data_IF_483007414713
#
_entry.id   IF_483007414713
#
_cell.length_a   1.000
_cell.length_b   1.000
_cell.length_c   1.000
_cell.angle_alpha   90.00
_cell.angle_beta   90.00
_cell.angle_gamma   90.00
#
_symmetry.space_group_name_H-M   'P 1'
#
loop_
_entity.id
_entity.type
_entity.pdbx_description
1 polymer ?
#
# COMPACT_ATOMS: atom_id res chain seq x y z
N UNK A 1 -10.27 15.42 12.71
CA UNK A 1 -9.78 14.03 12.49
C UNK A 1 -8.16 14.39 11.68
N UNK A 2 -7.03 13.55 12.59
CA UNK A 2 -5.99 13.73 11.89
C UNK A 2 -5.45 12.27 11.14
N UNK A 3 -4.84 12.76 9.80
CA UNK A 3 -4.84 11.32 8.78
C UNK A 3 -4.09 10.38 9.52
N UNK A 4 -2.73 11.31 10.52
CA UNK A 4 -2.04 10.02 11.53
C UNK A 4 -2.96 9.10 11.93
N UNK A 5 -4.46 9.23 12.55
CA UNK A 5 -4.86 8.70 13.56
C UNK A 5 -5.60 7.43 12.43
N UNK A 6 -5.99 7.59 11.18
CA UNK A 6 -6.49 6.76 10.27
C UNK A 6 -5.49 6.23 10.20
N UNK A 7 -3.99 6.42 9.75
CA UNK A 7 -3.12 5.28 9.47
C UNK A 7 -2.73 4.34 10.27
N UNK A 8 -2.75 4.52 12.11
CA UNK A 8 -3.36 3.32 13.01
C UNK A 8 -4.47 2.96 12.94
N UNK A 9 -5.20 3.36 12.45
CA UNK A 9 -6.91 2.01 12.42
C UNK A 9 -6.19 1.25 11.84
N UNK A 10 -6.00 1.83 10.14
CA UNK A 10 -5.47 0.52 8.92
C UNK A 10 -4.50 -0.45 9.45
N UNK A 11 -3.38 0.08 10.03
CA UNK A 11 -2.34 -0.77 10.28
C UNK A 11 -2.75 -1.56 11.98
N UNK A 12 -3.77 -1.27 12.47
CA UNK A 12 -4.85 -2.36 13.49
C UNK A 12 -5.31 -3.49 12.90
N UNK A 13 -6.33 -3.10 11.90
CA UNK A 13 -7.04 -3.09 10.93
C UNK A 13 -6.23 -4.69 10.31
N UNK A 14 -5.54 -4.12 9.59
CA UNK A 14 -4.69 -5.39 8.75
C UNK A 14 -4.01 -6.10 9.64
N UNK A 15 -3.29 -6.03 10.93
CA UNK A 15 -2.36 -6.87 11.22
C UNK A 15 -3.17 -7.43 12.70
N UNK A 16 -4.86 -6.85 12.98
CA UNK A 16 -5.71 -7.54 13.90
C UNK A 16 -5.36 -7.35 15.27
N UNK A 17 -4.17 -6.85 15.71
CA UNK A 17 -3.21 -6.13 17.57
C UNK A 17 -2.98 -4.96 17.20
N UNK A 18 -2.85 -4.42 18.41
CA UNK A 18 -2.87 -3.36 18.60
C UNK A 18 -1.00 -3.16 18.41
N UNK A 19 -0.38 -4.19 19.34
CA UNK A 19 1.13 -4.56 19.17
C UNK A 19 1.46 -4.60 17.93
N UNK A 20 1.21 -5.62 16.76
CA UNK A 20 1.60 -5.48 15.60
C UNK A 20 1.42 -4.36 14.72
N UNK A 21 0.30 -3.84 14.90
CA UNK A 21 0.04 -2.20 14.49
C UNK A 21 1.20 -1.26 15.11
N UNK A 22 1.64 -0.96 16.35
CA UNK A 22 2.07 -0.25 16.68
C UNK A 22 4.01 -0.60 16.46
N UNK A 23 4.53 -2.28 16.33
CA UNK A 23 5.60 -2.49 15.47
C UNK A 23 5.88 -1.55 14.23
N UNK A 24 4.87 -2.21 13.48
CA UNK A 24 5.17 -1.68 11.91
C UNK A 24 5.22 -0.52 11.70
N UNK A 25 4.65 0.56 12.77
CA UNK A 25 4.45 1.89 12.60
C UNK A 25 5.73 2.27 13.59
N UNK A 26 6.23 1.95 13.69
CA UNK A 26 7.53 1.98 14.40
C UNK A 26 7.40 3.26 15.67
N UNK A 27 6.14 2.97 16.49
CA UNK A 27 5.63 3.70 17.46
C UNK A 27 5.09 3.01 18.80
N UNK A 28 5.46 2.97 19.62
CA UNK A 28 4.68 2.36 21.15
C UNK A 28 3.34 2.35 21.48
N UNK A 29 2.89 1.50 21.94
CA UNK A 29 1.45 0.27 21.68
C UNK A 29 0.56 1.76 22.54
N UNK A 30 1.41 1.93 23.75
CA UNK A 30 0.28 3.19 24.23
C UNK A 30 -0.02 4.56 23.65
N UNK A 31 1.20 4.77 22.49
CA UNK A 31 0.54 5.61 21.58
C UNK A 31 -0.44 5.48 20.46
N UNK A 32 0.02 4.05 20.04
CA UNK A 32 -1.57 3.47 19.03
C UNK A 32 -2.69 3.61 19.67
N UNK A 33 -2.86 3.05 20.85
CA UNK A 33 -4.09 2.90 21.59
C UNK A 33 -4.58 4.27 21.54
N UNK A 34 -3.93 5.30 22.28
CA UNK A 34 -4.43 6.83 22.19
C UNK A 34 -4.79 7.54 21.46
N UNK A 35 -4.71 7.32 20.07
CA UNK A 35 -4.32 7.89 19.13
C UNK A 35 -5.46 6.72 18.17
N UNK A 36 -5.94 5.95 18.27
CA UNK A 36 -6.61 5.03 17.48
C UNK A 36 -7.89 5.29 18.47
N UNK A 37 -7.82 5.62 20.07
CA UNK A 37 -9.28 6.13 20.92
C UNK A 37 -9.54 7.54 20.70
N UNK A 38 -8.96 8.07 20.16
CA UNK A 38 -9.00 9.74 19.39
C UNK A 38 -9.66 9.82 18.30
N UNK A 39 -9.28 8.63 17.64
CA UNK A 39 -9.94 8.42 16.11
C UNK A 39 -11.67 8.42 16.40
N UNK A 40 -11.75 7.05 17.37
CA UNK A 40 -13.47 6.94 17.47
C UNK A 40 -14.02 7.95 18.31
N UNK A 41 -13.23 8.33 19.00
CA UNK A 41 -14.21 9.77 19.06
C UNK A 41 -14.45 11.02 18.80
N UNK A 42 -13.56 11.07 17.40
CA UNK A 42 -13.61 12.04 16.85
C UNK A 42 -14.76 11.44 15.56
N UNK A 43 -15.07 10.60 15.66
CA UNK A 43 -16.26 9.75 14.68
C UNK A 43 -17.00 9.62 15.65
N UNK A 44 -17.08 9.74 16.62
CA UNK A 44 -18.35 9.46 17.33
C UNK A 44 -18.58 7.75 16.86
N UNK A 45 -17.87 7.07 17.15
CA UNK A 45 -17.97 5.47 17.08
C UNK A 45 -16.61 4.51 17.34
N UNK A 46 -17.41 3.22 17.50
CA UNK A 46 -16.47 2.10 18.23
C UNK A 46 -15.92 1.75 16.60
N UNK A 47 -14.95 1.46 16.49
CA UNK A 47 -14.14 1.42 14.93
C UNK A 47 -13.41 -0.40 15.49
N UNK A 48 -13.74 -0.84 16.45
CA UNK A 48 -13.41 -2.28 16.94
C UNK A 48 -13.76 -3.02 18.27
N UNK A 49 -14.02 -3.88 18.23
CA UNK A 49 -14.33 -4.55 19.42
C UNK A 49 -12.67 -5.58 20.09
N UNK A 50 -12.64 -5.18 21.29
CA UNK A 50 -11.43 -6.23 21.93
C UNK A 50 -12.07 -7.32 22.54
N UNK A 51 -11.06 -8.27 22.09
CA UNK A 51 -10.84 -9.74 22.18
C UNK A 51 -9.77 -10.01 22.82
N UNK A 52 -9.73 -11.54 23.75
CA UNK A 52 -8.73 -11.83 23.93
C UNK A 52 -7.48 -12.22 22.77
N UNK A 53 -8.10 -12.33 21.57
CA UNK A 53 -7.75 -12.78 20.33
C UNK A 53 -6.75 -11.32 19.55
N UNK A 54 -7.63 -10.30 20.09
CA UNK A 54 -7.24 -9.00 19.50
C UNK A 54 -7.88 -7.97 19.14
N UNK A 55 -7.81 -7.61 18.27
CA UNK A 55 -9.09 -6.36 17.79
C UNK A 55 -9.99 -6.81 16.41
N UNK A 56 -11.44 -6.99 16.64
CA UNK A 56 -12.07 -7.11 15.78
C UNK A 56 -12.88 -6.11 15.19
N UNK A 57 -13.14 -5.63 13.84
CA UNK A 57 -13.69 -4.28 13.16
C UNK A 57 -14.79 -4.77 13.47
N UNK A 58 -15.76 -3.96 14.03
CA UNK A 58 -17.32 -3.42 14.18
C UNK A 58 -17.97 -3.00 12.78
N UNK A 59 -18.82 -2.94 12.78
CA UNK A 59 -19.90 -2.62 10.92
C UNK A 59 -19.40 -1.19 10.87
N UNK A 60 -18.85 -0.19 11.75
CA UNK A 60 -18.33 1.24 11.66
C UNK A 60 -17.05 0.83 11.44
N UNK A 61 -16.60 -0.26 11.69
CA UNK A 61 -14.83 -0.34 11.51
C UNK A 61 -14.51 -0.77 9.96
N UNK A 62 -15.45 -1.36 9.66
CA UNK A 62 -15.87 -1.60 8.06
C UNK A 62 -15.44 -0.76 7.05
N UNK A 63 -16.68 0.11 7.84
CA UNK A 63 -17.02 1.31 6.60
C UNK A 63 -15.83 2.33 6.38
N UNK A 64 -15.43 2.25 7.80
CA UNK A 64 -14.31 3.70 7.96
C UNK A 64 -13.10 2.93 6.97
N UNK A 65 -12.86 1.20 6.87
CA UNK A 65 -11.71 1.13 6.38
C UNK A 65 -11.70 1.01 4.85
N UNK A 66 -12.86 1.22 3.74
CA UNK A 66 -13.06 1.51 2.39
C UNK A 66 -12.91 2.97 2.82
N UNK A 67 -13.38 3.92 3.35
CA UNK A 67 -13.11 4.97 3.35
C UNK A 67 -11.37 5.82 3.31
N UNK A 68 -10.71 4.96 4.73
CA UNK A 68 -9.14 5.74 5.46
C UNK A 68 -8.64 4.51 4.39
N UNK A 69 -8.82 3.60 3.86
CA UNK A 69 -7.59 3.01 2.31
C UNK A 69 -7.24 3.74 1.01
N UNK A 70 -9.29 4.91 1.08
CA UNK A 70 -9.05 5.89 -0.04
C UNK A 70 -8.01 7.22 0.18
N UNK A 71 -7.99 7.40 1.67
CA UNK A 71 -7.06 8.35 2.18
C UNK A 71 -5.73 8.05 1.72
N UNK A 72 -5.39 7.07 2.07
CA UNK A 72 -4.11 6.36 1.77
C UNK A 72 -3.37 6.52 0.64
N UNK A 73 -4.38 5.96 -0.47
CA UNK A 73 -3.91 6.12 -1.98
C UNK A 73 -3.73 7.50 -2.25
N UNK A 74 -4.55 8.32 -1.75
CA UNK A 74 -4.48 9.59 -2.20
C UNK A 74 -2.88 10.47 -1.42
N UNK A 75 -3.09 9.95 -0.20
CA UNK A 75 -1.91 10.57 0.39
C UNK A 75 -0.27 10.16 -0.33
N UNK A 76 -0.95 9.01 -0.82
CA UNK A 76 0.45 8.30 -1.52
C UNK A 76 0.64 8.87 -2.88
N UNK A 77 -0.25 9.12 -3.38
CA UNK A 77 -0.68 9.88 -4.50
C UNK A 77 0.21 11.26 -4.91
N UNK A 78 -0.27 11.81 -3.45
CA UNK A 78 0.24 13.03 -3.59
C UNK A 78 2.21 13.26 -3.50
N UNK A 79 2.31 12.22 -2.55
CA UNK A 79 3.85 11.88 -2.53
C UNK A 79 4.50 11.79 -3.73
N UNK A 80 4.14 10.41 -4.70
CA UNK A 80 4.44 10.14 -5.72
C UNK A 80 4.54 11.46 -6.86
N UNK A 81 3.37 12.42 -6.70
CA UNK A 81 3.41 13.43 -7.89
C UNK A 81 4.28 14.73 -7.33
N UNK A 82 4.58 14.75 -6.12
CA UNK A 82 5.52 15.88 -5.25
C UNK A 82 7.08 15.47 -5.79
N UNK A 83 7.47 13.91 -5.74
CA UNK A 83 8.28 13.16 -5.62
C UNK A 83 9.03 13.30 -7.43
N UNK A 84 7.63 13.36 -8.42
CA UNK A 84 8.06 13.28 -9.61
C UNK A 84 8.03 14.84 -10.87
N UNK A 85 7.70 15.84 -9.51
CA UNK A 85 8.07 17.63 -9.87
C UNK A 85 9.71 17.66 -9.58
N UNK A 86 10.35 16.97 -8.77
CA UNK A 86 12.25 17.02 -8.33
C UNK A 86 12.97 16.39 -9.33
N UNK A 87 12.51 15.36 -10.25
CA UNK A 87 13.76 14.82 -10.09
C UNK A 87 12.98 13.67 -11.79
N UNK A 88 13.84 14.10 -12.75
CA UNK A 88 13.98 12.86 -14.19
C UNK A 88 13.57 11.25 -13.39
N UNK A 89 12.55 11.42 -14.29
CA UNK A 89 11.83 10.40 -13.96
C UNK A 89 12.89 8.95 -14.16
N UNK A 90 13.24 7.69 -13.42
CA UNK A 90 14.11 7.41 -12.61
C UNK A 90 13.84 6.16 -12.25
N UNK A 91 14.58 4.99 -12.01
CA UNK A 91 14.35 3.70 -11.26
C UNK A 91 14.08 2.38 -12.11
N UNK A 92 13.91 1.35 -11.62
CA UNK A 92 13.37 0.03 -12.55
C UNK A 92 11.86 -0.46 -12.02
N UNK A 93 11.52 -0.49 -13.30
CA UNK A 93 9.86 -0.81 -13.29
C UNK A 93 10.10 -2.58 -14.03
N UNK A 94 9.61 -3.45 -13.10
CA UNK A 94 9.47 -4.97 -13.67
C UNK A 94 8.04 -4.81 -14.14
N UNK A 95 8.13 -5.58 -15.34
CA UNK A 95 7.28 -6.20 -16.75
C UNK A 95 6.86 -7.39 -16.72
N UNK A 96 6.40 -8.16 -16.27
CA UNK A 96 5.63 -9.23 -16.54
C UNK A 96 4.48 -9.75 -17.39
N UNK A 97 5.14 -10.51 -18.44
CA UNK A 97 4.12 -10.75 -19.35
C UNK A 97 4.29 -12.13 -20.32
N UNK A 98 3.61 -12.49 -21.61
CA UNK A 98 3.86 -13.47 -22.07
C UNK A 98 4.82 -13.29 -22.90
N UNK A 99 5.35 -14.30 -23.82
CA UNK A 99 6.79 -14.10 -24.51
C UNK A 99 5.54 -13.55 -26.03
N UNK A 100 4.50 -13.79 -26.27
CA UNK A 100 4.42 -13.00 -27.26
C UNK A 100 4.22 -11.78 -27.52
N UNK A 101 3.06 -11.22 -26.14
CA UNK A 101 3.42 -9.84 -26.13
C UNK A 101 4.71 -8.79 -25.95
N UNK A 102 5.36 -9.72 -25.35
CA UNK A 102 6.69 -8.56 -24.89
C UNK A 102 7.32 -8.88 -26.13
N UNK A 103 7.31 -9.51 -26.91
CA UNK A 103 8.28 -9.40 -28.61
C UNK A 103 7.62 -8.78 -28.91
N UNK A 104 6.10 -8.30 -29.54
CA UNK A 104 5.74 -8.14 -30.23
C UNK A 104 4.83 -6.62 -29.96
N UNK A 105 4.48 -6.30 -28.88
CA UNK A 105 4.61 -4.55 -28.69
C UNK A 105 5.41 -4.44 -27.38
N UNK A 106 5.98 -5.11 -26.24
CA UNK A 106 6.49 -4.11 -24.91
C UNK A 106 7.96 -3.82 -25.75
N UNK A 107 8.71 -4.85 -26.44
CA UNK A 107 9.81 -4.41 -26.68
C UNK A 107 10.21 -3.23 -27.36
N UNK A 108 9.34 -2.74 -28.09
CA UNK A 108 8.89 -1.52 -29.18
C UNK A 108 8.69 -0.14 -28.32
N UNK A 109 7.18 -0.50 -27.21
CA UNK A 109 7.21 0.44 -26.06
C UNK A 109 8.28 1.02 -25.35
N UNK A 110 9.35 -0.35 -24.90
CA UNK A 110 10.17 -0.47 -23.96
C UNK A 110 11.80 0.98 -24.58
N UNK A 111 11.56 0.33 -25.99
CA UNK A 111 12.47 1.13 -26.65
C UNK A 111 12.21 3.05 -26.90
N UNK A 112 11.13 3.28 -27.18
CA UNK A 112 10.43 4.33 -27.42
C UNK A 112 10.87 5.04 -26.10
N UNK A 113 9.93 4.39 -25.16
CA UNK A 113 10.28 4.78 -23.96
C UNK A 113 11.56 5.38 -22.76
N UNK A 114 12.53 4.29 -23.47
CA UNK A 114 14.15 4.85 -22.92
C UNK A 114 14.46 5.84 -23.44
N UNK A 115 14.26 5.71 -25.22
CA UNK A 115 14.66 7.08 -25.79
C UNK A 115 14.41 8.70 -24.87
N UNK A 116 13.15 8.61 -24.19
CA UNK A 116 12.20 9.68 -23.71
C UNK A 116 12.91 9.28 -22.45
N UNK A 117 12.99 8.86 -21.90
CA UNK A 117 13.40 8.70 -20.12
C UNK A 117 14.53 7.99 -19.85
N UNK A 118 15.79 8.08 -20.23
CA UNK A 118 16.90 6.99 -20.24
C UNK A 118 17.09 6.34 -18.95
N UNK A 119 16.80 7.44 -17.87
CA UNK A 119 17.03 6.71 -16.41
C UNK A 119 15.90 5.45 -16.16
N UNK A 120 14.89 5.29 -17.01
CA UNK A 120 14.09 4.36 -16.47
C UNK A 120 15.06 3.08 -16.71
N UNK A 121 14.96 1.88 -16.11
CA UNK A 121 15.39 0.07 -16.35
C UNK A 121 13.90 -0.32 -16.22
N UNK A 122 14.12 -1.31 -16.95
CA UNK A 122 13.15 -2.16 -17.44
C UNK A 122 13.25 -3.60 -16.96
N UNK A 123 12.64 -4.32 -16.55
CA UNK A 123 12.88 -5.42 -16.01
C UNK A 123 11.91 -5.99 -16.40
N UNK A 124 12.22 -6.90 -17.48
CA UNK A 124 11.39 -7.39 -18.39
C UNK A 124 11.02 -9.30 -18.32
N UNK A 125 10.48 -9.64 -17.81
CA UNK A 125 10.20 -10.87 -17.78
C UNK A 125 9.25 -11.99 -18.20
N UNK A 126 9.18 -13.06 -18.75
CA UNK A 126 8.36 -13.63 -19.94
C UNK A 126 8.18 -15.06 -18.87
N UNK A 127 7.12 -15.23 -18.46
CA UNK A 127 6.72 -16.50 -17.63
C UNK A 127 5.99 -17.19 -18.82
N UNK A 128 6.25 -18.84 -18.88
CA UNK A 128 5.13 -19.76 -19.65
C UNK A 128 3.95 -20.15 -18.66
N UNK A 129 4.08 -19.61 -17.59
CA UNK A 129 3.25 -19.94 -16.78
C UNK A 129 2.44 -18.87 -16.01
N UNK A 130 0.89 -19.02 -16.23
CA UNK A 130 0.13 -17.72 -16.30
C UNK A 130 -0.44 -18.30 -14.51
N UNK A 131 -0.04 -19.14 -13.74
CA UNK A 131 0.36 -18.98 -12.17
C UNK A 131 0.98 -18.09 -11.68
N UNK A 132 1.54 -17.65 -11.85
CA UNK A 132 2.81 -16.65 -11.22
C UNK A 132 2.10 -15.31 -11.69
N UNK A 133 1.41 -14.47 -12.27
CA UNK A 133 0.82 -13.56 -12.29
C UNK A 133 -0.32 -12.95 -11.15
N UNK A 134 -0.89 -13.68 -10.29
CA UNK A 134 -1.48 -13.72 -9.08
C UNK A 134 -0.49 -13.74 -8.13
N UNK A 135 0.51 -13.78 -8.32
CA UNK A 135 1.64 -13.83 -6.94
C UNK A 135 2.66 -12.28 -6.46
N UNK A 136 2.11 -11.51 -7.38
CA UNK A 136 3.50 -10.27 -7.60
C UNK A 136 1.66 -9.08 -7.18
N UNK A 137 0.95 -9.55 -6.63
CA UNK A 137 0.03 -8.12 -6.33
C UNK A 137 0.11 -8.42 -4.61
N UNK A 138 0.88 -9.38 -4.12
CA UNK A 138 0.78 -9.14 -2.49
C UNK A 138 2.47 -8.74 -2.26
N UNK A 139 2.09 -7.47 -1.77
CA UNK A 139 3.72 -7.30 -1.17
C UNK A 139 4.11 -8.45 -0.23
N UNK A 140 5.07 -8.61 -0.40
CA UNK A 140 5.82 -9.57 0.54
C UNK A 140 6.39 -8.81 2.10
N UNK A 141 5.69 -9.35 2.62
CA UNK A 141 6.58 -8.34 4.02
C UNK A 141 7.15 -9.98 4.20
N UNK A 142 8.64 -9.84 4.20
CA UNK A 142 9.48 -10.52 5.17
C UNK A 142 10.77 -10.71 4.41
N UNK A 143 11.69 -9.65 5.00
CA UNK A 143 13.12 -10.17 5.33
C UNK A 143 13.26 -8.90 6.41
#
# INVERSE_FOLDING_TARGET
MDWDNARIFLAIYRNGTLRGAAALLQIDQATAGRRLAALETSLDARLFLRTPTGYVPTAAGEQAFAAAERMEQAADQLQRQMQGLDHRLSGVVRVATSETVARYFILEAIRRLHVQHPDIRIALSTAIQLSNCLLYTSPSPRD
#
